data_IF_250194601951
#
_entry.id   IF_250194601951
#
_cell.length_a   1.000
_cell.length_b   1.000
_cell.length_c   1.000
_cell.angle_alpha   90.00
_cell.angle_beta   90.00
_cell.angle_gamma   90.00
#
_symmetry.space_group_name_H-M   'P 1'
#
loop_
_entity.id
_entity.type
_entity.pdbx_description
1 polymer ?
#
# COMPACT_ATOMS: atom_id res chain seq x y z
N UNK A 1 -19.84 -21.91 -10.41
CA UNK A 1 -21.28 -22.89 -9.62
C UNK A 1 -20.24 -23.33 -8.79
N UNK A 2 -21.85 -23.65 -7.61
CA UNK A 2 -20.99 -24.83 -6.16
C UNK A 2 -21.19 -26.05 -6.56
N UNK A 3 -22.04 -26.25 -7.90
CA UNK A 3 -21.94 -27.26 -8.68
C UNK A 3 -20.46 -28.04 -9.40
N UNK A 4 -19.77 -26.76 -9.79
CA UNK A 4 -18.29 -26.97 -10.77
C UNK A 4 -17.72 -27.43 -9.06
N UNK A 5 -17.78 -27.01 -8.44
CA UNK A 5 -16.58 -27.41 -7.17
C UNK A 5 -17.06 -28.68 -6.14
N UNK A 6 -18.41 -29.09 -6.91
CA UNK A 6 -18.80 -30.97 -5.95
C UNK A 6 -17.69 -32.05 -6.52
N UNK A 7 -16.89 -31.81 -7.68
CA UNK A 7 -15.87 -33.03 -7.81
C UNK A 7 -14.54 -31.95 -7.81
N UNK A 8 -14.48 -30.89 -6.80
CA UNK A 8 -12.65 -30.72 -7.02
C UNK A 8 -12.13 -32.04 -6.23
N UNK A 9 -12.20 -32.74 -5.54
CA UNK A 9 -11.29 -33.79 -5.70
C UNK A 9 -11.16 -34.93 -6.30
N UNK A 10 -11.86 -35.09 -7.22
CA UNK A 10 -11.47 -35.49 -8.59
C UNK A 10 -10.47 -35.15 -9.58
N UNK A 11 -10.31 -33.60 -9.55
CA UNK A 11 -9.52 -32.98 -10.59
C UNK A 11 -8.01 -33.44 -10.49
N UNK A 12 -7.08 -33.56 -11.23
CA UNK A 12 -5.70 -33.69 -11.20
C UNK A 12 -5.33 -32.57 -10.34
N UNK A 13 -4.89 -33.26 -9.11
CA UNK A 13 -4.36 -31.97 -7.96
C UNK A 13 -2.75 -32.40 -8.42
N UNK A 14 -2.14 -31.26 -9.38
CA UNK A 14 -1.16 -30.89 -9.17
C UNK A 14 -0.85 -29.87 -7.45
N UNK A 15 -0.05 -30.67 -6.98
CA UNK A 15 0.19 -30.01 -5.27
C UNK A 15 0.02 -28.39 -5.22
N UNK A 16 -0.39 -28.01 -4.57
CA UNK A 16 -0.63 -26.45 -4.13
C UNK A 16 0.83 -26.07 -3.88
N UNK A 17 1.17 -25.51 -4.62
CA UNK A 17 2.80 -24.71 -4.89
C UNK A 17 2.71 -23.43 -5.24
N UNK A 18 2.49 -22.76 -4.26
CA UNK A 18 2.52 -21.06 -4.01
C UNK A 18 4.05 -20.48 -4.30
N UNK A 19 4.27 -19.15 -4.70
CA UNK A 19 5.32 -18.83 -4.66
C UNK A 19 5.55 -17.93 -4.28
N UNK A 20 6.27 -17.35 -2.97
CA UNK A 20 6.33 -16.71 -1.92
C UNK A 20 6.77 -15.62 -2.37
N UNK A 21 6.31 -14.44 -2.69
CA UNK A 21 6.19 -13.28 -3.51
C UNK A 21 7.42 -11.91 -2.65
N UNK A 22 7.27 -10.99 -2.70
CA UNK A 22 7.92 -9.42 -1.93
C UNK A 22 6.68 -9.03 -1.79
N UNK A 23 6.95 -8.19 -0.29
CA UNK A 23 6.15 -7.38 -0.10
C UNK A 23 6.24 -5.91 -1.03
N UNK A 24 5.48 -5.34 -1.10
CA UNK A 24 5.09 -3.92 -1.79
C UNK A 24 5.91 -3.11 -0.26
N UNK A 25 6.71 -2.02 -0.76
CA UNK A 25 6.99 -0.97 -0.22
C UNK A 25 6.06 -0.21 -0.21
N UNK A 26 6.00 0.72 0.79
CA UNK A 26 4.79 1.92 1.01
C UNK A 26 3.90 2.60 0.28
N UNK A 27 5.54 2.79 -0.84
CA UNK A 27 4.65 3.99 -1.88
C UNK A 27 4.07 3.35 -3.13
N UNK A 28 5.27 1.90 -2.87
CA UNK A 28 4.73 0.58 -3.99
C UNK A 28 2.61 0.05 -4.21
N UNK A 29 2.85 -0.06 -1.98
CA UNK A 29 1.32 -0.46 -1.79
C UNK A 29 -0.06 0.58 -2.28
N UNK A 30 1.11 2.23 -1.58
CA UNK A 30 -0.40 3.22 -2.10
C UNK A 30 -0.69 3.33 -3.67
N UNK A 31 0.45 3.19 -4.30
CA UNK A 31 0.00 3.22 -5.79
C UNK A 31 -0.99 1.88 -5.93
N UNK A 32 -0.39 1.01 -5.58
CA UNK A 32 -1.53 -0.40 -6.25
C UNK A 32 -2.57 -0.15 -5.04
N UNK A 33 -3.61 0.51 -4.45
CA UNK A 33 -4.76 0.89 -3.87
C UNK A 33 -5.42 2.25 -4.07
N UNK A 34 -4.47 3.32 -4.08
CA UNK A 34 -4.90 4.31 -4.34
C UNK A 34 -5.62 4.65 -5.23
N UNK A 35 -7.13 5.53 -5.04
CA UNK A 35 -7.96 6.23 -6.44
C UNK A 35 -6.97 7.38 -7.22
N UNK A 36 -7.18 7.74 -8.26
CA UNK A 36 -6.49 9.59 -8.74
C UNK A 36 -7.09 10.08 -7.73
N UNK A 37 -8.67 10.33 -7.22
CA UNK A 37 -8.25 11.25 -5.85
C UNK A 37 -7.79 11.46 -4.65
N UNK A 38 -6.84 10.58 -4.32
CA UNK A 38 -6.17 10.36 -3.37
C UNK A 38 -4.63 10.34 -3.66
N UNK A 39 -4.26 10.98 -4.73
CA UNK A 39 -2.89 10.97 -5.27
C UNK A 39 -2.42 11.91 -3.84
N UNK A 40 -2.60 13.09 -4.20
CA UNK A 40 -1.80 13.86 -2.88
C UNK A 40 -0.97 13.36 -1.65
N UNK A 41 -1.29 11.60 -1.30
CA UNK A 41 -1.09 11.25 -0.44
C UNK A 41 0.44 10.89 -0.47
N UNK A 42 0.74 10.70 -1.66
CA UNK A 42 2.05 10.18 -2.62
C UNK A 42 3.08 11.16 -3.03
N UNK A 43 4.57 10.86 -2.52
CA UNK A 43 5.09 12.02 -3.39
C UNK A 43 4.85 12.40 -5.00
N UNK A 44 5.15 13.47 -4.91
CA UNK A 44 4.45 14.76 -6.31
C UNK A 44 5.50 13.92 -7.80
N UNK A 45 6.53 13.08 -7.46
CA UNK A 45 6.92 12.33 -8.61
C UNK A 45 6.29 11.49 -9.25
N UNK A 46 5.26 11.03 -8.04
CA UNK A 46 4.34 9.49 -8.79
C UNK A 46 2.89 10.22 -9.23
N UNK A 47 2.66 11.07 -8.64
CA UNK A 47 1.15 11.62 -9.17
C UNK A 47 0.50 11.85 -10.15
N UNK A 48 1.37 11.91 -10.84
CA UNK A 48 1.36 12.29 -12.54
C UNK A 48 0.72 10.91 -13.45
N UNK A 49 1.42 10.00 -12.77
CA UNK A 49 0.80 8.29 -13.31
C UNK A 49 -0.33 7.82 -12.79
N UNK A 50 -1.15 8.55 -12.02
CA UNK A 50 -2.80 8.42 -11.98
C UNK A 50 -3.65 8.98 -13.18
N UNK A 51 -3.23 10.04 -13.58
CA UNK A 51 -4.11 10.87 -14.50
C UNK A 51 -3.12 11.32 -16.11
N UNK A 52 -2.31 11.37 -15.92
CA UNK A 52 -1.57 12.04 -17.03
C UNK A 52 -1.66 10.90 -18.29
N UNK A 53 -1.65 11.42 -19.46
CA UNK A 53 -1.83 10.74 -21.25
C UNK A 53 -0.66 9.95 -21.17
N UNK A 54 0.32 10.23 -20.55
CA UNK A 54 1.87 10.02 -20.99
C UNK A 54 1.92 8.81 -19.64
N UNK A 55 1.47 8.70 -18.94
CA UNK A 55 1.38 7.35 -18.28
C UNK A 55 1.17 5.95 -18.63
N UNK A 56 2.25 5.27 -18.42
CA UNK A 56 2.30 3.68 -19.11
C UNK A 56 1.25 2.92 -18.23
N UNK A 57 0.75 3.38 -16.97
CA UNK A 57 -0.24 2.38 -16.50
C UNK A 57 -1.51 2.88 -16.36
N UNK A 58 -1.70 4.43 -17.17
CA UNK A 58 -3.02 5.13 -16.81
C UNK A 58 -4.25 4.41 -16.84
N UNK A 59 -4.03 3.10 -17.57
CA UNK A 59 -5.41 2.29 -17.90
C UNK A 59 -5.68 1.65 -16.37
N UNK A 60 -4.89 1.46 -15.30
CA UNK A 60 -5.44 0.93 -14.10
C UNK A 60 -6.17 1.70 -13.25
N UNK A 61 -6.42 3.14 -13.53
CA UNK A 61 -7.01 4.11 -12.36
C UNK A 61 -7.53 4.77 -13.64
N UNK A 62 -9.50 4.05 -14.04
CA UNK A 62 -10.46 4.52 -14.84
C UNK A 62 -10.87 5.82 -13.74
N UNK A 63 -11.11 6.86 -14.30
CA UNK A 63 -11.79 7.71 -13.41
C UNK A 63 -13.34 7.29 -13.84
N UNK A 64 -13.82 6.32 -14.14
CA UNK A 64 -15.68 5.63 -13.89
C UNK A 64 -15.20 4.57 -14.32
N UNK A 65 -15.69 3.86 -13.55
CA UNK A 65 -15.56 1.99 -13.55
C UNK A 65 -17.28 1.84 -12.72
N UNK A 66 -17.81 0.34 -13.31
CA UNK A 66 -19.18 -0.19 -12.98
C UNK A 66 -18.98 -1.17 -11.66
N UNK A 67 -19.99 -0.77 -11.09
CA UNK A 67 -20.18 -1.72 -9.94
C UNK A 67 -21.44 -2.68 -10.33
N UNK A 68 -21.09 -3.56 -10.91
CA UNK A 68 -22.35 -4.85 -10.89
C UNK A 68 -23.09 -5.18 -9.52
N UNK A 69 -24.25 -5.24 -9.25
CA UNK A 69 -25.13 -5.08 -8.33
C UNK A 69 -25.41 -6.60 -8.09
N UNK A 70 -25.36 -7.15 -8.93
CA UNK A 70 -25.37 -9.14 -8.96
C UNK A 70 -26.78 -9.31 -7.97
N UNK A 71 -28.01 -7.92 -8.10
CA UNK A 71 -29.26 -8.63 -7.20
C UNK A 71 -29.08 -7.78 -5.49
N UNK A 72 -28.00 -7.32 -5.42
CA UNK A 72 -27.61 -6.15 -4.33
C UNK A 72 -28.39 -5.68 -3.85
N UNK A 73 -29.17 -4.55 -3.59
CA UNK A 73 -29.53 -3.60 -2.87
C UNK A 73 -28.85 -2.31 -2.70
N UNK A 74 -27.64 -2.70 -2.32
CA UNK A 74 -26.72 -1.31 -1.56
C UNK A 74 -25.65 -1.29 -2.59
N UNK A 75 -24.73 -0.11 -2.80
CA UNK A 75 -23.53 -0.31 -3.95
C UNK A 75 -22.36 -0.84 -3.47
N UNK A 76 -22.64 -0.46 -1.70
CA UNK A 76 -21.59 -1.05 -1.14
C UNK A 76 -20.81 -2.91 -1.17
N UNK A 77 -22.34 -3.25 -1.43
CA UNK A 77 -22.29 -4.95 -1.86
C UNK A 77 -22.05 -5.33 -3.17
N UNK A 78 -22.04 -4.21 -4.21
CA UNK A 78 -21.96 -5.03 -5.57
C UNK A 78 -20.17 -5.06 -6.00
N UNK A 79 -20.16 -5.78 -7.01
CA UNK A 79 -18.67 -5.87 -7.41
C UNK A 79 -18.51 -4.93 -8.66
N UNK A 80 -17.12 -4.61 -7.87
CA UNK A 80 -16.56 -3.52 -8.34
C UNK A 80 -15.17 -3.89 -9.81
N UNK A 81 -15.97 -3.01 -10.63
CA UNK A 81 -14.99 -3.87 -11.55
C UNK A 81 -13.67 -2.90 -12.12
N UNK A 82 -13.01 -3.48 -12.40
CA UNK A 82 -11.18 -2.33 -12.26
C UNK A 82 -10.64 -3.29 -12.86
N UNK A 83 -9.86 -3.10 -13.64
CA UNK A 83 -8.80 -3.61 -14.03
C UNK A 83 -7.96 -4.33 -12.71
N UNK A 84 -7.30 -5.55 -12.75
CA UNK A 84 -6.01 -5.56 -11.96
C UNK A 84 -4.68 -5.16 -12.77
N UNK A 85 -3.88 -4.43 -11.35
CA UNK A 85 -2.83 -3.87 -11.75
C UNK A 85 -1.93 -5.21 -11.77
N UNK A 86 -0.72 -5.18 -12.96
CA UNK A 86 -0.13 -6.20 -13.29
C UNK A 86 1.25 -5.41 -12.28
N UNK A 87 1.79 -6.33 -11.20
CA UNK A 87 3.01 -5.56 -10.21
C UNK A 87 4.35 -5.26 -11.18
N UNK A 88 4.72 -5.82 -12.21
CA UNK A 88 5.86 -5.71 -13.23
C UNK A 88 5.93 -4.26 -13.83
N UNK A 89 4.80 -3.82 -14.24
CA UNK A 89 4.24 -2.55 -14.99
C UNK A 89 4.31 -1.30 -14.18
N UNK A 90 3.59 -1.91 -12.73
CA UNK A 90 3.77 -0.98 -11.58
C UNK A 90 5.20 -0.35 -11.52
N UNK A 91 5.69 -1.19 -10.69
CA UNK A 91 7.10 -1.08 -10.27
C UNK A 91 8.02 -0.80 -11.63
N UNK A 92 7.65 -0.72 -12.73
CA UNK A 92 8.71 -0.02 -13.74
C UNK A 92 8.39 0.99 -13.87
N UNK A 93 7.43 1.39 -13.63
CA UNK A 93 6.66 3.10 -14.15
C UNK A 93 6.88 3.84 -13.07
N UNK A 94 7.11 3.27 -11.62
CA UNK A 94 7.27 4.35 -10.57
C UNK A 94 9.08 4.13 -10.03
N UNK A 95 9.82 3.29 -10.61
CA UNK A 95 11.29 3.22 -10.84
C UNK A 95 11.90 4.25 -11.84
N UNK A 96 10.98 4.43 -12.87
CA UNK A 96 10.86 5.40 -13.99
C UNK A 96 10.85 6.81 -13.35
N UNK A 97 10.16 6.94 -12.18
CA UNK A 97 9.68 8.01 -12.04
C UNK A 97 10.35 8.19 -10.23
N UNK A 98 10.89 7.60 -9.74
CA UNK A 98 11.49 7.22 -8.37
C UNK A 98 12.96 8.35 -8.39
N UNK A 99 13.13 8.46 -9.38
CA UNK A 99 14.88 8.55 -10.12
C UNK A 99 15.04 10.09 -10.00
N UNK A 100 13.74 11.06 -9.52
CA UNK A 100 13.63 12.24 -9.93
C UNK A 100 13.48 13.44 -8.69
N UNK A 101 12.89 13.00 -7.73
CA UNK A 101 12.49 13.82 -6.75
C UNK A 101 12.20 13.26 -5.28
N UNK A 102 12.52 12.05 -4.92
CA UNK A 102 12.20 11.62 -3.25
C UNK A 102 13.21 12.31 -2.28
N UNK A 103 12.51 13.27 -1.44
CA UNK A 103 13.30 13.23 -0.16
C UNK A 103 13.65 12.68 0.43
N UNK A 104 14.67 13.08 1.41
CA UNK A 104 15.39 12.33 2.11
C UNK A 104 14.76 11.57 3.46
N UNK A 105 13.04 12.32 3.64
CA UNK A 105 12.07 11.82 4.69
C UNK A 105 11.19 10.91 4.05
N UNK A 106 10.98 11.18 2.56
CA UNK A 106 10.14 9.91 2.03
C UNK A 106 11.02 8.90 1.71
N UNK A 107 12.18 8.93 1.22
CA UNK A 107 12.67 7.76 1.16
C UNK A 107 12.79 6.85 2.44
N UNK A 108 12.90 7.28 3.39
CA UNK A 108 13.41 7.29 4.79
C UNK A 108 11.74 6.38 5.49
N UNK A 109 10.95 6.89 5.04
CA UNK A 109 9.64 5.93 5.27
C UNK A 109 8.89 5.52 4.17
N UNK A 110 9.35 5.00 2.91
CA UNK A 110 9.10 4.12 2.23
C UNK A 110 10.56 2.89 2.63
N UNK A 111 10.92 2.66 3.20
CA UNK A 111 11.82 1.77 4.03
C UNK A 111 11.13 0.77 5.09
N UNK A 112 11.26 -1.03 4.81
CA UNK A 112 11.09 -1.70 5.66
C UNK A 112 11.49 -0.92 6.69
N UNK A 113 10.95 -1.32 7.70
CA UNK A 113 12.07 -1.31 8.92
C UNK A 113 10.98 -2.59 10.28
N UNK A 114 12.19 -2.43 11.35
CA UNK A 114 11.87 -3.31 12.52
C UNK A 114 11.22 -3.14 13.66
N UNK A 115 10.46 -4.13 14.03
CA UNK A 115 9.74 -4.07 15.19
C UNK A 115 10.45 -3.42 16.16
N UNK A 116 10.32 -2.32 17.16
CA UNK A 116 10.45 -2.18 18.31
C UNK A 116 9.87 -2.75 19.39
N UNK A 117 11.05 -3.26 20.57
CA UNK A 117 10.45 -3.24 21.57
C UNK A 117 10.83 -2.69 22.45
N UNK A 118 9.98 -1.74 23.46
CA UNK A 118 10.07 -1.43 24.49
C UNK A 118 10.20 -1.99 25.81
N UNK A 119 10.79 -1.87 26.72
CA UNK A 119 10.81 -2.33 28.16
C UNK A 119 10.73 -1.34 28.99
N UNK A 120 10.45 -1.58 30.50
CA UNK A 120 10.36 -0.38 31.36
C UNK A 120 11.78 -0.98 32.54
N UNK A 121 12.75 -0.16 32.37
CA UNK A 121 13.42 0.00 33.30
C UNK A 121 13.57 0.96 34.54
N UNK A 122 13.45 0.43 35.91
CA UNK A 122 13.90 1.65 36.73
C UNK A 122 14.64 2.24 37.32
N UNK A 123 16.23 1.75 36.52
CA UNK A 123 17.10 2.16 36.36
C UNK A 123 17.36 3.64 35.69
N UNK A 124 16.61 3.55 34.71
CA UNK A 124 16.77 4.30 33.75
C UNK A 124 16.71 5.56 33.73
N UNK A 125 17.49 6.71 33.58
CA UNK A 125 16.99 8.30 34.12
C UNK A 125 17.88 9.14 33.01
N UNK A 126 17.49 8.94 31.63
CA UNK A 126 17.55 9.65 30.57
C UNK A 126 15.94 10.85 30.05
N UNK A 127 16.52 11.61 29.69
CA UNK A 127 15.60 12.95 29.75
C UNK A 127 15.26 12.38 27.69
N UNK A 128 14.37 12.52 27.62
CA UNK A 128 13.35 12.25 26.40
C UNK A 128 13.03 13.68 25.95
N UNK A 129 12.99 14.39 24.72
CA UNK A 129 12.47 15.35 23.96
C UNK A 129 11.44 14.86 23.51
N UNK A 130 11.16 15.90 23.47
CA UNK A 130 9.21 15.99 22.92
C UNK A 130 9.16 15.99 21.58
N UNK A 131 8.47 14.98 20.99
CA UNK A 131 8.49 14.51 19.53
C UNK A 131 7.69 15.63 19.30
N UNK A 132 6.29 16.26 19.53
CA UNK A 132 5.68 17.67 19.54
C UNK A 132 5.62 18.61 20.47
N UNK A 133 6.99 19.56 20.92
CA UNK A 133 7.48 20.73 21.32
C UNK A 133 5.87 21.35 21.82
N UNK A 134 5.65 21.69 20.90
CA UNK A 134 3.97 22.96 21.02
C UNK A 134 2.99 21.97 21.79
N UNK A 135 2.95 20.94 21.98
CA UNK A 135 1.47 20.46 22.93
C UNK A 135 2.00 19.69 24.04
N UNK A 136 2.89 18.77 23.57
CA UNK A 136 3.90 17.61 25.02
C UNK A 136 5.25 18.12 25.14
N UNK A 137 5.56 18.72 26.89
CA UNK A 137 6.66 18.79 27.42
C UNK A 137 7.75 17.53 27.50
N UNK A 138 8.92 17.85 26.85
CA UNK A 138 10.09 17.08 27.48
C UNK A 138 10.00 15.78 28.76
N UNK A 139 10.03 14.68 28.37
CA UNK A 139 10.23 13.45 29.71
C UNK A 139 11.79 13.80 30.58
N UNK A 140 11.67 14.80 31.21
CA UNK A 140 12.83 14.68 31.98
C UNK A 140 13.24 13.20 32.64
N UNK A 141 12.73 12.57 33.27
CA UNK A 141 12.88 10.89 33.83
C UNK A 141 12.60 10.31 33.16
N UNK A 142 12.64 9.98 31.85
CA UNK A 142 11.95 8.35 31.41
C UNK A 142 12.35 6.81 31.64
N UNK A 143 11.64 5.91 32.46
CA UNK A 143 12.06 4.64 32.51
C UNK A 143 11.28 3.83 31.03
N UNK A 144 12.60 3.70 30.42
CA UNK A 144 12.41 3.02 29.02
C UNK A 144 13.64 2.13 29.09
#
# INVERSE_FOLDING_TARGET
>A
MAYDLAHYDKLPQPGIELEVGKPFRPFQQLMAVLPSSSKSLLPACFQWLFDSKDSPILNFYPQKFVVDMDGVKVPWGGMTLIPFIDPMSLLTAMDASDQLSLSKAEERRNEFRSACTLRYDMKAQYSLPSTWPGKYPDLAKCPV
#
